data_IF_747494582276
#
_entry.id   IF_747494582276
#
_cell.length_a   1.000
_cell.length_b   1.000
_cell.length_c   1.000
_cell.angle_alpha   90.00
_cell.angle_beta   90.00
_cell.angle_gamma   90.00
#
_symmetry.space_group_name_H-M   'P 1'
#
loop_
_entity.id
_entity.type
_entity.pdbx_description
1 polymer ?
#
# COMPACT_ATOMS: atom_id res chain seq x y z
N UNK A 1 -20.59 -1.44 -14.25
CA UNK A 1 -21.28 -2.63 -13.52
C UNK A 1 -20.77 -3.85 -14.56
N UNK A 2 -19.75 -5.03 -14.11
CA UNK A 2 -19.37 -6.30 -14.94
C UNK A 2 -21.11 -6.77 -15.31
N UNK A 3 -21.15 -7.60 -16.23
CA UNK A 3 -22.40 -8.09 -16.76
C UNK A 3 -22.36 -9.37 -16.32
N UNK A 4 -23.72 -9.40 -15.58
CA UNK A 4 -24.20 -10.83 -14.35
C UNK A 4 -23.63 -12.12 -15.29
N UNK A 5 -24.07 -12.41 -16.68
CA UNK A 5 -23.20 -13.57 -16.85
C UNK A 5 -21.87 -14.09 -17.12
N UNK A 6 -21.30 -13.12 -16.85
CA UNK A 6 -20.09 -13.37 -16.54
C UNK A 6 -19.40 -14.20 -15.29
N UNK A 7 -20.16 -13.51 -13.85
CA UNK A 7 -20.18 -14.03 -12.48
C UNK A 7 -21.01 -15.30 -12.43
N UNK A 8 -21.44 -16.00 -13.60
CA UNK A 8 -22.56 -17.00 -13.40
C UNK A 8 -21.19 -18.76 -12.94
N UNK A 9 -21.81 -19.22 -12.15
CA UNK A 9 -20.64 -20.63 -11.70
C UNK A 9 -20.48 -21.29 -13.01
N UNK A 10 -19.09 -21.88 -13.21
CA UNK A 10 -17.87 -22.09 -14.12
C UNK A 10 -17.59 -21.05 -15.01
N UNK A 11 -17.66 -19.70 -14.54
CA UNK A 11 -16.89 -18.82 -15.23
C UNK A 11 -16.37 -18.17 -14.24
N UNK A 12 -16.67 -17.52 -13.40
CA UNK A 12 -16.36 -17.02 -12.63
C UNK A 12 -16.48 -17.10 -10.69
N UNK A 13 -15.57 -18.23 -10.38
CA UNK A 13 -16.68 -19.16 -9.64
C UNK A 13 -15.87 -18.18 -7.68
N UNK A 14 -15.09 -17.46 -8.03
CA UNK A 14 -14.60 -16.64 -6.89
C UNK A 14 -14.29 -15.14 -6.75
N UNK A 15 -14.50 -14.61 -6.38
CA UNK A 15 -14.06 -12.93 -5.91
C UNK A 15 -13.64 -12.42 -5.04
N UNK A 16 -12.45 -12.65 -5.28
CA UNK A 16 -11.14 -11.69 -4.47
C UNK A 16 -11.19 -10.30 -5.08
N UNK A 17 -11.35 -9.60 -3.40
CA UNK A 17 -11.21 -8.55 -3.72
C UNK A 17 -9.69 -7.69 -3.44
N UNK A 18 -8.84 -7.11 -4.08
CA UNK A 18 -7.39 -6.82 -4.09
C UNK A 18 -7.71 -5.60 -3.80
N UNK A 19 -8.18 -5.22 -2.32
CA UNK A 19 -8.28 -3.93 -2.30
C UNK A 19 -6.46 -3.01 -1.49
N UNK A 20 -6.72 -1.74 -1.16
CA UNK A 20 -5.77 -0.79 -0.89
C UNK A 20 -4.81 -1.69 0.12
N UNK A 21 -4.14 -1.27 0.80
CA UNK A 21 -2.82 -1.55 1.64
C UNK A 21 -2.78 -0.82 3.14
N UNK A 22 -3.70 -2.53 4.09
CA UNK A 22 -3.51 -2.25 5.06
C UNK A 22 -2.07 -2.24 6.48
N UNK A 23 -2.21 -1.57 7.73
CA UNK A 23 -1.08 -2.09 8.19
C UNK A 23 -0.68 -3.38 8.49
N UNK A 24 -1.57 -4.14 8.23
CA UNK A 24 -1.13 -5.67 8.44
C UNK A 24 -0.68 -6.07 6.70
N UNK A 25 -1.08 -5.66 5.75
CA UNK A 25 -0.65 -6.09 4.63
C UNK A 25 1.22 -5.62 4.70
N UNK A 26 1.05 -4.35 5.18
CA UNK A 26 2.29 -3.36 5.19
C UNK A 26 3.26 -4.18 5.54
N UNK A 27 3.16 -4.77 7.40
CA UNK A 27 4.03 -4.97 8.21
C UNK A 27 4.46 -6.37 7.55
N UNK A 28 3.38 -7.31 6.10
CA UNK A 28 4.10 -8.86 5.93
C UNK A 28 4.97 -8.45 4.79
N UNK A 29 4.96 -7.07 3.96
CA UNK A 29 5.64 -6.78 3.60
C UNK A 29 6.95 -6.31 3.57
N UNK A 30 7.23 -5.75 4.98
CA UNK A 30 8.15 -5.48 5.42
C UNK A 30 8.90 -6.82 5.90
N UNK A 31 8.48 -7.48 6.53
CA UNK A 31 8.60 -9.08 7.18
C UNK A 31 9.38 -9.68 5.73
N UNK A 32 8.41 -9.62 4.82
CA UNK A 32 9.17 -10.48 3.46
C UNK A 32 10.68 -9.77 2.70
N UNK A 33 10.37 -8.78 2.28
CA UNK A 33 11.62 -7.88 2.17
C UNK A 33 12.63 -7.57 2.53
N UNK A 34 12.67 -6.91 3.93
CA UNK A 34 13.42 -6.48 4.79
C UNK A 34 14.04 -7.78 5.81
N UNK A 35 13.19 -8.46 5.91
CA UNK A 35 13.37 -9.72 6.94
C UNK A 35 13.40 -9.15 8.53
N UNK A 36 12.62 -7.74 8.86
CA UNK A 36 12.24 -7.46 10.03
C UNK A 36 10.94 -7.45 10.65
N UNK A 37 10.94 -7.95 11.98
CA UNK A 37 9.41 -7.70 12.73
C UNK A 37 9.21 -6.71 13.36
N UNK A 38 9.62 -5.71 13.16
CA UNK A 38 9.34 -4.30 13.47
C UNK A 38 10.51 -3.70 13.30
N UNK A 39 10.12 -1.62 13.03
CA UNK A 39 11.07 -0.66 13.18
C UNK A 39 10.28 0.54 14.01
N UNK A 40 11.11 1.09 13.95
CA UNK A 40 10.41 2.70 14.96
C UNK A 40 9.76 3.72 13.95
N UNK A 41 10.20 3.14 12.72
CA UNK A 41 9.47 4.00 11.49
C UNK A 41 8.52 3.25 11.02
N UNK A 42 7.91 1.85 11.33
CA UNK A 42 6.64 0.97 11.17
C UNK A 42 5.36 1.65 11.41
N UNK A 43 4.99 2.04 13.05
CA UNK A 43 4.18 2.81 13.33
C UNK A 43 3.92 4.24 12.61
N UNK A 44 4.30 5.04 12.28
CA UNK A 44 4.48 5.99 11.28
C UNK A 44 3.80 5.99 10.48
N UNK A 45 4.62 4.80 9.20
CA UNK A 45 4.17 4.67 7.94
C UNK A 45 2.67 4.00 7.85
N UNK A 46 2.31 3.09 9.24
CA UNK A 46 0.91 2.54 9.04
C UNK A 46 -0.12 3.43 9.38
N UNK A 47 0.27 4.78 10.00
CA UNK A 47 -0.96 5.46 10.16
C UNK A 47 -1.01 6.61 8.43
N UNK A 48 0.11 6.54 8.23
CA UNK A 48 0.15 7.15 6.52
C UNK A 48 -0.59 6.88 5.33
N UNK A 49 -0.40 4.92 5.83
CA UNK A 49 -0.98 4.21 4.88
C UNK A 49 -2.56 4.00 4.94
N UNK A 50 -2.99 4.33 6.27
CA UNK A 50 -4.60 4.45 6.61
C UNK A 50 -4.84 5.72 6.13
N UNK A 51 -4.20 7.08 5.68
CA UNK A 51 -4.82 8.31 5.22
C UNK A 51 -4.32 7.96 3.90
N UNK A 52 -3.87 7.34 3.37
CA UNK A 52 -3.18 7.57 2.13
C UNK A 52 -4.03 6.10 0.93
N UNK A 53 -4.92 6.25 0.42
CA UNK A 53 -4.99 5.03 -0.17
C UNK A 53 -4.18 4.39 -0.82
N UNK A 54 -3.00 3.57 -0.90
CA UNK A 54 -2.26 2.86 -1.47
C UNK A 54 -1.87 1.61 -1.89
N UNK A 55 -1.85 1.22 -2.98
CA UNK A 55 -1.42 -0.49 -3.21
C UNK A 55 -0.52 -1.14 -2.90
N UNK A 56 -0.72 -2.11 -2.10
CA UNK A 56 0.81 -3.35 -2.08
C UNK A 56 1.41 -2.66 -2.72
N UNK A 57 1.07 -2.77 -4.58
CA UNK A 57 2.73 -2.93 -5.57
C UNK A 57 2.75 -1.92 -5.52
N UNK A 58 2.38 -0.63 -4.87
CA UNK A 58 3.30 1.10 -4.82
C UNK A 58 4.23 0.74 -3.78
N UNK A 59 3.51 0.32 -2.50
CA UNK A 59 4.47 0.11 -1.50
C UNK A 59 5.79 -0.75 -1.36
N UNK A 60 5.71 -2.05 -2.05
CA UNK A 60 6.44 -3.04 -2.53
C UNK A 60 7.83 -2.26 -3.28
N UNK A 61 7.12 -1.74 -4.47
CA UNK A 61 8.36 -0.59 -5.45
C UNK A 61 9.35 -0.01 -4.32
N UNK A 62 8.70 0.56 -3.55
CA UNK A 62 9.55 1.55 -2.26
C UNK A 62 10.55 0.69 -1.60
N UNK A 63 9.78 -0.49 -0.94
CA UNK A 63 10.77 -1.33 -0.18
C UNK A 63 11.95 -1.88 -0.97
N UNK A 64 11.37 -2.45 -1.98
CA UNK A 64 12.34 -2.95 -2.94
C UNK A 64 13.96 -2.12 -3.63
N UNK A 65 13.24 -0.41 -3.67
CA UNK A 65 14.32 0.17 -4.09
C UNK A 65 15.64 -0.05 -2.74
N UNK A 66 15.94 -0.19 -1.81
CA UNK A 66 16.82 -0.57 -0.86
C UNK A 66 17.17 -1.76 -0.32
N UNK A 67 18.32 -2.50 -0.17
CA UNK A 67 18.14 -3.52 0.78
C UNK A 67 18.36 -3.03 2.34
N UNK A 68 18.91 -2.03 2.83
CA UNK A 68 18.84 -1.37 4.06
C UNK A 68 17.28 -0.60 4.38
N UNK A 69 16.87 -1.38 5.72
CA UNK A 69 15.93 -1.17 6.52
C UNK A 69 15.16 0.17 6.53
N UNK A 70 16.08 1.24 6.95
CA UNK A 70 15.93 2.67 7.11
C UNK A 70 16.50 2.85 6.25
N UNK A 71 16.92 2.67 4.77
CA UNK A 71 16.72 3.65 3.37
C UNK A 71 15.08 3.51 2.85
N UNK A 72 14.91 1.66 3.38
CA UNK A 72 13.59 1.67 2.16
C UNK A 72 12.77 2.11 3.08
N UNK A 73 12.31 2.29 4.22
CA UNK A 73 10.83 3.02 5.08
C UNK A 73 10.95 4.69 5.16
N UNK A 74 12.37 5.10 4.84
CA UNK A 74 12.14 6.37 4.76
C UNK A 74 11.49 6.91 3.23
N UNK A 75 12.09 5.90 2.34
CA UNK A 75 11.68 6.12 0.86
C UNK A 75 10.15 6.02 0.74
N UNK A 76 9.56 4.68 1.48
CA UNK A 76 8.15 4.73 1.68
C UNK A 76 7.73 6.15 2.17
N UNK A 77 8.00 6.73 2.94
CA UNK A 77 7.73 7.63 3.80
C UNK A 77 7.45 8.99 2.83
N UNK A 78 8.72 9.56 2.63
CA UNK A 78 8.61 10.11 1.37
C UNK A 78 7.61 10.01 0.05
N UNK A 79 7.68 9.29 -0.08
CA UNK A 79 6.41 8.41 -1.30
C UNK A 79 4.98 8.89 -0.72
N UNK A 80 4.56 8.35 0.43
CA UNK A 80 3.39 8.56 1.04
C UNK A 80 2.83 10.20 1.42
N UNK A 81 3.85 10.84 1.51
CA UNK A 81 3.80 12.44 2.83
C UNK A 81 3.73 12.89 0.96
N UNK A 82 4.67 12.55 -0.09
CA UNK A 82 3.98 13.10 -1.69
C UNK A 82 2.97 13.11 -2.27
N UNK A 83 2.35 11.78 -1.88
CA UNK A 83 0.79 10.73 -2.77
C UNK A 83 0.13 11.82 -1.73
N UNK A 84 0.16 12.14 -0.20
CA UNK A 84 -0.65 13.21 0.76
C UNK A 84 -0.82 14.50 0.40
N UNK A 85 0.23 14.91 0.24
CA UNK A 85 0.57 16.46 -0.19
C UNK A 85 -0.57 17.06 -2.00
N UNK A 86 -0.48 15.80 -3.02
CA UNK A 86 -1.35 15.99 -4.04
C UNK A 86 -2.52 15.75 -4.00
N UNK A 87 -3.46 15.00 -3.05
CA UNK A 87 -4.40 14.81 -2.58
C UNK A 87 -5.12 16.12 -2.15
N UNK A 88 -4.28 16.69 -1.02
CA UNK A 88 -4.81 18.13 -1.00
C UNK A 88 -4.68 18.99 -1.77
N UNK A 89 -4.15 19.49 -2.56
CA UNK A 89 -3.94 20.17 -3.85
C UNK A 89 -5.00 19.55 -4.91
N UNK A 90 -5.93 18.66 -4.88
CA UNK A 90 -6.89 18.48 -5.71
C UNK A 90 -8.15 18.80 -5.44
N UNK A 91 -7.73 18.74 -4.38
CA UNK A 91 -9.29 19.29 -2.94
C UNK A 91 -9.29 20.73 -3.08
N UNK A 92 -8.43 21.57 -3.39
CA UNK A 92 -8.54 23.20 -3.03
C UNK A 92 -9.10 23.44 -4.50
N UNK A 93 -9.25 22.97 -5.57
CA UNK A 93 -9.81 23.01 -7.00
C UNK A 93 -11.51 22.79 -7.41
N UNK A 94 -12.04 22.94 -5.78
CA UNK A 94 -13.65 22.69 -6.03
C UNK A 94 -14.41 23.49 -5.20
#
# INVERSE_FOLDING_TARGET
MLDPALLRPGRMDVHILMDYCTPLVFNKLVSLYLKIDGHILCDSIEKLVLDVNTTPAEITQQLMASKDADIALNGVIEFLETKKNKKEDDTKVE
#
